data_IF_334607778938
#
_entry.id   IF_334607778938
#
_cell.length_a   1.000
_cell.length_b   1.000
_cell.length_c   1.000
_cell.angle_alpha   90.00
_cell.angle_beta   90.00
_cell.angle_gamma   90.00
#
_symmetry.space_group_name_H-M   'P 1'
#
loop_
_entity.id
_entity.type
_entity.pdbx_description
1 polymer ?
#
# COMPACT_ATOMS: atom_id res chain seq x y z
N UNK A 1 -2.48 -22.74 -8.22
CA UNK A 1 -2.76 -20.74 -7.41
C UNK A 1 -2.12 -20.13 -8.51
N UNK A 2 -2.35 -19.66 -9.03
CA UNK A 2 -2.38 -18.62 -11.28
C UNK A 2 -1.89 -17.35 -10.14
N UNK A 3 -0.98 -17.27 -10.09
CA UNK A 3 0.06 -15.77 -9.76
C UNK A 3 -0.03 -15.30 -11.02
N UNK A 4 -0.35 -13.30 -10.51
CA UNK A 4 -1.10 -12.44 -11.19
C UNK A 4 0.21 -12.65 -12.21
N UNK A 5 0.32 -12.68 -13.53
CA UNK A 5 1.09 -12.68 -14.67
C UNK A 5 1.24 -11.26 -14.94
N UNK A 6 1.18 -9.99 -14.40
CA UNK A 6 1.61 -8.87 -14.43
C UNK A 6 2.49 -8.46 -13.01
N UNK A 7 3.79 -7.90 -13.53
CA UNK A 7 4.68 -7.65 -12.32
C UNK A 7 3.98 -6.28 -11.33
N UNK A 8 3.82 -7.15 -10.05
CA UNK A 8 3.22 -5.57 -8.77
C UNK A 8 3.88 -4.46 -9.39
N UNK A 9 3.42 -3.05 -9.30
CA UNK A 9 4.06 -2.07 -9.07
C UNK A 9 5.22 -2.29 -7.90
N UNK A 10 6.52 -1.21 -7.68
CA UNK A 10 7.17 -1.27 -6.54
C UNK A 10 6.70 -0.31 -5.42
N UNK A 11 5.81 0.81 -5.92
CA UNK A 11 4.85 1.50 -5.04
C UNK A 11 3.75 2.00 -5.60
N UNK A 12 2.48 1.59 -4.41
CA UNK A 12 1.00 2.18 -4.42
C UNK A 12 0.81 3.77 -4.25
N UNK A 13 -0.14 4.28 -4.39
CA UNK A 13 -1.39 5.04 -3.82
C UNK A 13 -1.83 4.85 -2.44
N UNK A 14 -1.29 5.48 -1.40
CA UNK A 14 -1.95 5.45 -0.21
C UNK A 14 -2.57 7.10 0.72
N UNK A 15 -3.32 6.61 1.56
CA UNK A 15 -3.66 7.89 2.80
C UNK A 15 -2.70 7.50 3.77
N UNK A 16 -1.87 8.59 3.88
CA UNK A 16 -1.12 8.12 5.13
C UNK A 16 -1.41 9.13 6.44
N UNK A 17 -1.98 8.78 7.55
CA UNK A 17 -1.91 9.23 8.84
C UNK A 17 -0.89 9.63 9.30
N UNK A 18 -0.79 11.29 9.51
CA UNK A 18 1.15 11.85 9.63
C UNK A 18 1.18 12.54 11.37
N UNK A 19 -0.15 12.46 11.98
CA UNK A 19 -0.78 12.85 13.72
C UNK A 19 -2.17 12.86 13.89
N UNK A 20 -2.48 13.19 15.00
CA UNK A 20 -3.40 13.72 15.49
C UNK A 20 -3.90 15.19 15.00
N UNK A 21 -5.28 15.03 14.78
CA UNK A 21 -5.79 16.56 13.95
C UNK A 21 -6.66 15.70 12.70
N UNK A 22 -7.13 16.60 12.20
CA UNK A 22 -8.33 17.09 11.44
C UNK A 22 -7.85 16.43 10.06
N UNK A 23 -8.65 16.49 8.84
CA UNK A 23 -8.69 15.84 7.66
C UNK A 23 -6.75 15.94 7.16
N UNK A 24 -6.11 17.83 7.48
CA UNK A 24 -4.84 17.82 7.14
C UNK A 24 -3.98 16.71 7.02
N UNK A 25 -4.34 16.33 8.47
CA UNK A 25 -3.07 14.93 8.63
C UNK A 25 -3.41 13.63 8.25
N UNK A 26 -4.04 13.85 6.83
CA UNK A 26 -4.20 12.97 5.86
C UNK A 26 -3.52 13.10 4.83
N UNK A 27 -3.03 12.42 4.21
CA UNK A 27 -1.83 12.65 3.06
C UNK A 27 -1.82 12.03 2.25
N UNK A 28 -2.13 11.94 1.14
CA UNK A 28 -2.55 11.12 0.08
C UNK A 28 -0.90 11.18 -0.33
N UNK A 29 -0.49 9.73 -0.78
CA UNK A 29 1.08 9.57 -1.75
C UNK A 29 0.95 8.60 -2.57
N UNK A 30 2.01 9.25 -3.68
CA UNK A 30 1.84 7.79 -4.62
C UNK A 30 3.43 6.80 -4.60
N UNK A 31 4.27 7.02 -3.54
CA UNK A 31 5.31 6.38 -3.79
C UNK A 31 5.76 5.81 -2.61
N UNK A 32 4.49 5.54 -1.98
CA UNK A 32 4.11 4.05 -0.41
C UNK A 32 4.74 2.77 -1.22
N UNK A 33 5.79 2.04 -0.86
CA UNK A 33 6.18 1.19 -0.83
C UNK A 33 5.14 -0.01 -1.00
N UNK A 34 5.00 -1.19 -2.27
CA UNK A 34 3.84 -2.27 -1.84
C UNK A 34 4.21 -3.11 -0.92
N UNK A 35 3.71 -3.71 0.05
CA UNK A 35 4.48 -4.79 1.21
C UNK A 35 4.36 -5.72 0.63
N UNK A 36 5.16 -6.97 0.92
CA UNK A 36 5.62 -8.20 0.82
C UNK A 36 4.42 -8.93 1.84
N UNK A 37 3.61 -9.94 1.57
CA UNK A 37 3.60 -10.50 2.62
C UNK A 37 3.81 -11.55 3.06
N UNK A 38 4.40 -11.52 4.57
CA UNK A 38 4.35 -13.14 5.48
C UNK A 38 3.70 -14.21 4.90
N UNK A 39 4.74 -15.34 5.53
CA UNK A 39 4.04 -16.62 5.77
C UNK A 39 2.46 -16.44 5.95
N UNK A 40 1.69 -17.13 5.28
CA UNK A 40 0.33 -17.38 5.64
C UNK A 40 -0.52 -15.97 5.55
N UNK A 41 -0.11 -15.09 4.83
CA UNK A 41 -0.67 -13.41 4.48
C UNK A 41 -1.05 -13.92 2.66
N UNK A 42 -1.61 -13.00 2.97
CA UNK A 42 -2.34 -12.66 1.13
C UNK A 42 -2.11 -11.26 0.88
N UNK A 43 -1.57 -10.91 -0.29
CA UNK A 43 -1.39 -9.59 -0.86
C UNK A 43 -2.94 -8.67 -1.36
N UNK A 44 -4.23 -8.21 -1.42
CA UNK A 44 -4.81 -8.03 -2.09
C UNK A 44 -4.93 -6.59 -2.95
N UNK A 45 -5.38 -6.40 -4.10
CA UNK A 45 -5.58 -5.29 -4.59
C UNK A 45 -7.06 -4.31 -4.53
#
# INVERSE_FOLDING_TARGET
MKAITKPLPATMAAVLLTGHGGPEKLVYRTDVKVPSPAPDEVLVK
#
